data_IF_436543914315
#
_entry.id   IF_436543914315
#
_cell.length_a   1.000
_cell.length_b   1.000
_cell.length_c   1.000
_cell.angle_alpha   90.00
_cell.angle_beta   90.00
_cell.angle_gamma   90.00
#
_symmetry.space_group_name_H-M   'P 1'
#
loop_
_entity.id
_entity.type
_entity.pdbx_description
1 polymer ?
#
# COMPACT_ATOMS: atom_id res chain seq x y z
N UNK A 1 -71.03 -8.68 -1.95
CA UNK A 1 -70.47 -7.62 -2.65
C UNK A 1 -70.20 -7.16 -1.74
N UNK A 2 -68.83 -6.58 -0.64
CA UNK A 2 -68.01 -5.86 -0.22
C UNK A 2 -66.64 -6.62 0.33
N UNK A 3 -65.50 -5.68 -0.33
CA UNK A 3 -64.06 -6.19 -0.32
C UNK A 3 -63.60 -5.81 0.89
N UNK A 4 -62.97 -6.45 1.61
CA UNK A 4 -61.91 -5.84 2.68
C UNK A 4 -60.80 -5.74 1.89
N UNK A 5 -59.71 -4.50 2.71
CA UNK A 5 -58.37 -4.24 1.66
C UNK A 5 -57.51 -5.15 1.87
N UNK A 6 -56.37 -5.17 0.97
CA UNK A 6 -55.50 -6.11 0.94
C UNK A 6 -54.16 -5.53 1.88
N UNK A 7 -53.99 -5.72 2.75
CA UNK A 7 -52.49 -5.12 3.43
C UNK A 7 -51.19 -5.42 2.92
N UNK A 8 -50.90 -4.04 2.36
CA UNK A 8 -49.50 -3.80 1.52
C UNK A 8 -49.20 -3.88 2.40
N UNK A 9 -47.77 -4.88 2.90
CA UNK A 9 -46.74 -4.84 3.75
C UNK A 9 -45.61 -4.41 2.88
N UNK A 10 -45.28 -2.52 2.72
CA UNK A 10 -44.23 -2.01 2.63
C UNK A 10 -43.19 -2.48 3.43
N UNK A 11 -42.10 -3.41 2.73
CA UNK A 11 -41.27 -3.92 3.13
C UNK A 11 -39.98 -2.39 2.71
N UNK A 12 -40.07 -1.50 4.01
CA UNK A 12 -38.32 -0.63 4.30
C UNK A 12 -37.40 -1.49 3.33
N UNK A 13 -36.67 -1.79 2.59
CA UNK A 13 -35.32 -2.07 2.37
C UNK A 13 -34.22 -0.91 2.76
N UNK A 14 -33.85 -1.02 4.04
CA UNK A 14 -32.97 -0.21 4.62
C UNK A 14 -31.39 -1.04 3.38
N UNK A 15 -30.99 0.49 2.77
CA UNK A 15 -29.78 -0.30 2.69
C UNK A 15 -28.78 0.08 3.67
N UNK A 16 -28.31 -0.73 4.09
CA UNK A 16 -27.06 -1.07 5.47
C UNK A 16 -26.27 -0.09 4.22
N UNK A 17 -25.53 0.95 4.46
CA UNK A 17 -24.26 1.42 4.17
C UNK A 17 -23.16 0.31 4.51
N UNK A 18 -22.63 -0.16 4.14
CA UNK A 18 -21.76 -1.43 4.34
C UNK A 18 -20.75 -0.58 5.16
N UNK A 19 -20.41 -1.00 6.61
CA UNK A 19 -19.24 -0.86 7.43
C UNK A 19 -18.02 -1.38 6.52
N UNK A 20 -16.67 -1.49 6.44
CA UNK A 20 -16.24 -2.03 5.61
C UNK A 20 -15.98 -3.63 6.24
N UNK A 21 -16.52 -4.59 5.59
CA UNK A 21 -16.27 -5.26 6.17
C UNK A 21 -14.69 -6.02 6.39
N UNK A 22 -14.55 -5.88 7.36
CA UNK A 22 -13.14 -6.64 7.54
C UNK A 22 -12.59 -7.76 7.67
N UNK A 23 -12.31 -7.74 6.32
CA UNK A 23 -11.78 -9.51 5.96
C UNK A 23 -11.00 -10.24 7.61
N UNK A 24 -12.02 -11.40 7.63
CA UNK A 24 -11.72 -11.84 8.69
C UNK A 24 -10.83 -13.23 8.60
N UNK A 25 -10.22 -13.25 7.57
CA UNK A 25 -9.21 -14.45 6.59
C UNK A 25 -8.15 -13.68 5.23
N UNK A 26 -7.08 -14.35 5.50
CA UNK A 26 -6.44 -14.03 4.36
C UNK A 26 -5.98 -14.98 3.52
N UNK A 27 -5.82 -15.18 2.25
CA UNK A 27 -5.01 -16.22 1.78
C UNK A 27 -3.97 -15.59 1.25
N UNK A 28 -2.58 -16.19 1.40
CA UNK A 28 -1.32 -16.28 1.29
C UNK A 28 -1.13 -16.62 -0.03
N UNK A 29 -0.46 -15.64 -0.79
CA UNK A 29 -0.15 -15.96 -2.47
C UNK A 29 1.48 -15.64 -2.29
N UNK A 30 2.32 -16.39 -2.41
CA UNK A 30 4.06 -16.59 -2.74
C UNK A 30 4.30 -15.74 -3.80
N UNK A 31 4.65 -14.46 -4.15
CA UNK A 31 4.86 -13.96 -4.62
C UNK A 31 6.51 -14.24 -6.02
N UNK A 32 6.39 -14.34 -7.14
CA UNK A 32 7.36 -14.73 -7.90
C UNK A 32 8.31 -13.98 -8.35
N UNK A 33 9.30 -13.76 -8.39
CA UNK A 33 9.89 -12.79 -9.33
C UNK A 33 10.17 -13.19 -11.19
N UNK A 34 11.07 -12.23 -12.00
CA UNK A 34 11.33 -12.24 -13.43
C UNK A 34 12.01 -14.20 -13.02
N UNK A 35 11.92 -14.58 -14.68
CA UNK A 35 12.21 -15.98 -14.93
C UNK A 35 14.41 -15.82 -15.05
N UNK A 36 14.46 -16.39 -14.31
CA UNK A 36 16.17 -16.71 -12.94
C UNK A 36 15.96 -15.72 -12.30
N UNK A 37 15.21 -15.15 -11.52
CA UNK A 37 15.71 -14.47 -10.16
C UNK A 37 15.93 -15.16 -9.71
N UNK A 38 16.78 -15.54 -8.53
CA UNK A 38 17.09 -15.50 -7.39
C UNK A 38 16.75 -15.51 -5.90
N UNK A 39 16.16 -14.26 -5.96
CA UNK A 39 15.03 -13.81 -4.93
C UNK A 39 13.87 -12.29 -5.77
N UNK A 40 13.38 -11.99 -4.30
CA UNK A 40 12.26 -10.76 -4.85
C UNK A 40 12.17 -10.30 -3.73
N UNK A 41 11.39 -8.98 -3.73
CA UNK A 41 11.49 -8.16 -2.92
C UNK A 41 10.18 -7.41 -3.60
N UNK A 42 8.80 -7.85 -2.58
CA UNK A 42 7.61 -7.09 -2.84
C UNK A 42 7.62 -5.43 -2.51
N UNK A 43 7.01 -4.55 -3.48
CA UNK A 43 7.11 -2.97 -2.62
C UNK A 43 6.04 -2.28 -2.04
N UNK A 44 5.10 -2.46 -3.37
CA UNK A 44 3.62 -1.62 -3.63
C UNK A 44 2.37 -2.89 -4.10
N UNK A 45 1.60 -2.63 -4.26
CA UNK A 45 0.03 -3.19 -4.18
C UNK A 45 -1.13 -2.22 -4.35
N UNK A 46 -1.42 -2.17 -5.35
CA UNK A 46 -3.04 -1.97 -5.99
C UNK A 46 -4.36 -2.87 -5.65
N UNK A 47 -5.36 -1.81 -5.73
CA UNK A 47 -6.52 -2.55 -5.67
C UNK A 47 -7.04 -3.56 -6.83
N UNK A 48 -6.35 -3.46 -7.42
CA UNK A 48 -6.21 -4.57 -9.09
C UNK A 48 -5.77 -5.92 -8.55
N UNK A 49 -4.87 -5.84 -7.49
CA UNK A 49 -4.30 -6.72 -7.04
C UNK A 49 -2.82 -6.71 -8.11
N UNK A 50 -2.27 -6.10 -8.71
CA UNK A 50 -1.02 -6.00 -9.12
C UNK A 50 0.04 -5.24 -7.58
N UNK A 51 1.33 -6.12 -8.27
CA UNK A 51 2.01 -5.74 -6.85
C UNK A 51 3.04 -5.18 -7.53
N UNK A 52 3.99 -4.29 -7.59
CA UNK A 52 5.16 -3.72 -8.06
C UNK A 52 6.20 -5.07 -7.18
N UNK A 53 7.10 -5.34 -7.86
CA UNK A 53 8.27 -6.00 -6.93
C UNK A 53 9.20 -5.77 -7.46
N UNK A 54 10.82 -6.06 -6.58
CA UNK A 54 12.12 -6.02 -7.32
C UNK A 54 12.46 -7.43 -7.78
N UNK A 55 13.26 -7.99 -9.10
CA UNK A 55 13.69 -9.11 -9.18
C UNK A 55 15.43 -8.91 -9.04
N UNK A 56 15.98 -9.44 -7.96
CA UNK A 56 17.41 -10.07 -8.23
C UNK A 56 17.53 -11.14 -8.94
N UNK A 57 18.45 -10.61 -10.49
CA UNK A 57 18.91 -11.52 -11.30
C UNK A 57 20.52 -11.70 -11.00
N UNK A 58 21.40 -12.63 -11.75
CA UNK A 58 22.84 -12.84 -11.48
C UNK A 58 23.22 -11.69 -11.57
N UNK A 59 23.26 -10.89 -12.25
CA UNK A 59 23.95 -9.43 -13.17
C UNK A 59 23.29 -8.35 -13.04
N UNK A 60 21.78 -8.33 -12.47
CA UNK A 60 21.18 -7.00 -12.38
C UNK A 60 19.93 -7.08 -11.39
N UNK A 61 19.67 -6.06 -11.32
CA UNK A 61 18.07 -6.29 -10.95
C UNK A 61 16.91 -5.52 -11.42
N UNK A 62 16.25 -5.93 -11.66
CA UNK A 62 14.96 -5.67 -12.51
C UNK A 62 13.92 -5.48 -11.92
N UNK A 63 13.13 -4.42 -11.95
CA UNK A 63 11.56 -4.09 -11.10
C UNK A 63 10.64 -4.97 -12.15
N UNK A 64 9.49 -5.58 -11.60
CA UNK A 64 8.28 -5.94 -12.37
C UNK A 64 6.94 -5.54 -11.76
N UNK A 65 5.86 -5.75 -12.26
CA UNK A 65 4.87 -6.23 -12.28
C UNK A 65 4.09 -7.73 -12.03
N UNK A 66 3.55 -7.88 -11.13
CA UNK A 66 3.46 -9.37 -10.53
C UNK A 66 1.69 -9.20 -10.89
N UNK A 67 1.51 -9.98 -11.54
CA UNK A 67 -0.40 -10.06 -11.08
C UNK A 67 -0.68 -11.51 -11.71
N UNK A 68 -1.71 -12.16 -10.79
CA UNK A 68 -1.92 -13.59 -11.02
C UNK A 68 -0.81 -14.75 -11.46
N UNK A 69 -0.10 -14.45 -11.21
CA UNK A 69 1.42 -15.05 -11.04
C UNK A 69 2.13 -14.62 -12.68
N UNK A 70 1.54 -14.36 -13.22
CA UNK A 70 2.13 -13.35 -14.43
C UNK A 70 3.17 -12.30 -14.18
N UNK A 71 4.65 -12.39 -14.29
CA UNK A 71 5.14 -11.50 -14.01
C UNK A 71 5.91 -10.06 -15.13
N UNK A 72 5.54 -9.19 -15.43
CA UNK A 72 5.79 -8.45 -16.53
C UNK A 72 6.59 -7.74 -16.41
N UNK A 73 8.13 -7.70 -16.55
CA UNK A 73 9.57 -6.51 -16.40
C UNK A 73 9.10 -5.13 -16.61
N UNK A 74 9.62 -4.16 -15.67
CA UNK A 74 10.10 -2.90 -16.18
C UNK A 74 10.92 -3.09 -16.48
N UNK A 75 11.26 -2.26 -17.74
CA UNK A 75 12.53 -2.25 -17.82
C UNK A 75 13.82 -0.92 -17.45
N UNK A 76 14.76 -0.77 -17.46
CA UNK A 76 15.06 0.76 -17.33
C UNK A 76 15.16 1.59 -18.81
N UNK A 77 15.50 2.72 -18.18
CA UNK A 77 15.29 3.98 -19.16
C UNK A 77 16.31 3.23 -20.28
N UNK A 78 15.63 4.17 -21.95
CA UNK A 78 17.23 3.79 -22.81
C UNK A 78 18.63 4.26 -22.09
N UNK A 79 19.65 3.36 -22.46
CA UNK A 79 21.30 3.25 -22.07
C UNK A 79 21.41 3.07 -20.63
N UNK A 80 20.10 2.78 -19.67
CA UNK A 80 20.67 2.08 -18.18
C UNK A 80 20.30 0.83 -18.00
N UNK A 81 21.14 0.06 -17.52
CA UNK A 81 21.18 -1.25 -17.37
C UNK A 81 20.11 -1.77 -15.77
N UNK A 82 19.83 -1.36 -15.09
CA UNK A 82 19.22 -1.55 -13.70
C UNK A 82 18.02 -0.57 -13.68
N UNK A 83 16.64 -1.79 -13.19
CA UNK A 83 15.45 -0.85 -13.13
C UNK A 83 15.20 -1.25 -11.72
N UNK A 84 14.79 0.00 -10.58
CA UNK A 84 14.13 -0.60 -9.47
C UNK A 84 12.13 0.40 -8.81
N UNK A 85 11.60 -0.34 -8.18
CA UNK A 85 10.65 0.08 -8.39
C UNK A 85 9.97 0.53 -6.78
N UNK A 86 9.62 1.67 -6.75
CA UNK A 86 9.19 2.03 -5.59
C UNK A 86 7.32 2.30 -4.85
N UNK A 87 6.79 2.43 -5.83
CA UNK A 87 5.52 2.82 -5.95
C UNK A 87 4.45 2.39 -7.12
N UNK A 88 2.93 2.06 -6.91
CA UNK A 88 2.34 1.29 -7.87
C UNK A 88 1.00 2.06 -7.66
N UNK A 89 0.09 2.87 -8.67
CA UNK A 89 -1.06 3.74 -8.10
C UNK A 89 -1.91 2.49 -8.72
N UNK A 90 -3.23 3.23 -9.08
CA UNK A 90 -4.74 2.47 -9.23
C UNK A 90 -4.81 2.34 -10.68
N UNK A 91 -3.94 3.19 -11.73
CA UNK A 91 -3.64 3.12 -13.32
C UNK A 91 -2.82 1.98 -13.46
N UNK A 92 -2.06 1.31 -12.34
CA UNK A 92 -1.19 0.42 -12.47
C UNK A 92 0.56 0.78 -13.10
N UNK A 93 0.48 2.59 -12.88
CA UNK A 93 1.68 3.71 -13.42
C UNK A 93 2.53 2.92 -12.29
N UNK A 94 3.64 2.44 -12.46
CA UNK A 94 5.00 2.46 -11.02
C UNK A 94 5.94 3.46 -11.18
N UNK A 95 6.35 3.93 -10.26
CA UNK A 95 7.44 4.80 -9.89
C UNK A 95 8.34 4.04 -9.21
N UNK A 96 9.57 5.02 -9.71
CA UNK A 96 11.35 4.56 -9.18
C UNK A 96 12.47 4.70 -9.70
N UNK A 97 13.47 4.71 -10.28
CA UNK A 97 14.27 4.65 -10.06
C UNK A 97 15.26 3.64 -11.67
N UNK A 98 15.81 4.38 -13.01
CA UNK A 98 16.57 3.52 -13.27
C UNK A 98 18.66 4.00 -13.16
N UNK A 99 19.08 2.30 -13.46
CA UNK A 99 20.65 3.37 -13.12
C UNK A 99 21.59 2.30 -13.82
N UNK A 100 22.93 2.66 -14.35
CA UNK A 100 24.14 2.01 -15.04
C UNK A 100 24.94 2.04 -13.77
N UNK A 101 24.67 2.33 -12.26
CA UNK A 101 25.53 2.43 -11.16
C UNK A 101 24.77 3.12 -10.12
N UNK A 102 25.67 2.93 -8.84
CA UNK A 102 24.80 3.50 -7.68
C UNK A 102 24.85 4.68 -7.44
N UNK A 103 25.63 5.57 -8.36
CA UNK A 103 26.45 7.03 -8.07
C UNK A 103 25.65 7.83 -9.47
N UNK A 104 24.43 7.00 -10.24
CA UNK A 104 24.04 7.49 -11.38
C UNK A 104 22.58 6.69 -11.59
N UNK A 105 21.28 7.38 -10.99
CA UNK A 105 20.22 7.18 -10.76
C UNK A 105 19.38 8.60 -11.65
N UNK A 106 18.31 7.94 -11.99
CA UNK A 106 17.25 8.86 -12.97
C UNK A 106 16.02 8.40 -12.45
N UNK A 107 15.27 9.23 -11.88
CA UNK A 107 13.83 9.28 -11.77
C UNK A 107 12.95 8.38 -13.04
N UNK A 108 12.27 7.54 -12.84
CA UNK A 108 11.57 7.14 -13.70
C UNK A 108 9.64 6.68 -13.57
N UNK A 109 9.08 6.89 -14.21
CA UNK A 109 7.86 6.07 -14.05
C UNK A 109 8.10 5.00 -15.23
N UNK A 110 7.12 4.29 -14.81
CA UNK A 110 6.84 3.43 -16.13
C UNK A 110 5.42 3.23 -16.19
N UNK A 111 5.13 3.59 -17.61
CA UNK A 111 3.51 3.87 -18.19
C UNK A 111 3.02 2.14 -18.79
N UNK A 112 2.23 1.59 -18.87
CA UNK A 112 1.90 0.22 -19.61
C UNK A 112 3.10 -0.44 -19.88
N UNK A 113 3.90 -0.67 -18.36
CA UNK A 113 5.13 -1.29 -19.21
C UNK A 113 6.59 -0.51 -19.70
N UNK A 114 6.26 0.67 -20.20
CA UNK A 114 7.58 1.73 -21.02
C UNK A 114 7.90 2.72 -20.09
N UNK A 115 9.38 2.36 -19.83
CA UNK A 115 9.92 3.49 -19.23
C UNK A 115 9.78 5.08 -19.80
N UNK A 116 9.72 6.25 -18.40
CA UNK A 116 9.28 7.22 -19.16
C UNK A 116 10.27 8.46 -17.90
N UNK A 117 11.46 9.04 -18.65
CA UNK A 117 12.53 9.80 -17.88
C UNK A 117 11.62 10.98 -17.45
N UNK A 118 11.70 11.04 -15.67
CA UNK A 118 10.77 12.56 -15.28
C UNK A 118 11.94 13.27 -15.19
N UNK A 119 12.66 13.53 -15.76
CA UNK A 119 13.97 14.62 -16.09
C UNK A 119 15.14 14.94 -15.55
N UNK A 120 15.12 14.16 -14.01
CA UNK A 120 15.87 14.63 -12.90
C UNK A 120 16.93 13.59 -12.48
N UNK A 121 17.97 14.20 -11.60
CA UNK A 121 18.61 12.82 -11.03
C UNK A 121 18.19 12.79 -9.66
N UNK A 122 17.90 11.58 -9.69
CA UNK A 122 17.31 11.17 -8.27
C UNK A 122 16.33 9.61 -8.25
N UNK A 123 15.29 9.90 -7.06
CA UNK A 123 14.27 8.61 -7.40
C UNK A 123 12.70 8.90 -7.43
N UNK A 124 12.01 8.76 -7.83
CA UNK A 124 10.50 8.90 -7.58
C UNK A 124 10.00 7.37 -6.35
N UNK A 125 9.56 7.93 -5.48
CA UNK A 125 9.01 7.60 -3.95
C UNK A 125 7.79 7.13 -4.33
N UNK A 126 7.01 8.26 -4.39
CA UNK A 126 5.16 7.35 -4.54
C UNK A 126 5.02 8.34 -4.86
N UNK A 127 3.49 8.04 -6.04
CA UNK A 127 2.51 8.41 -7.18
C UNK A 127 1.17 8.05 -6.46
N UNK A 128 0.22 9.51 -6.75
CA UNK A 128 -0.91 9.05 -6.38
C UNK A 128 -1.86 8.52 -7.57
N UNK A 129 -3.26 8.26 -7.34
CA UNK A 129 -3.45 8.07 -8.26
C UNK A 129 -3.98 8.90 -9.32
N UNK A 130 -4.01 10.74 -9.50
CA UNK A 130 -4.20 11.73 -10.42
C UNK A 130 -2.70 11.52 -10.85
N UNK A 131 -1.75 10.70 -10.40
CA UNK A 131 -0.20 10.81 -11.22
C UNK A 131 0.48 11.73 -11.40
N UNK A 132 0.67 12.34 -9.91
CA UNK A 132 1.52 13.40 -9.27
C UNK A 132 2.52 11.93 -8.25
N UNK A 133 3.57 12.85 -8.41
CA UNK A 133 4.56 11.61 -8.20
C UNK A 133 5.35 12.44 -7.17
N UNK A 134 5.89 12.22 -6.02
CA UNK A 134 7.09 13.12 -5.19
C UNK A 134 8.51 11.71 -4.95
N UNK A 135 9.37 12.21 -4.45
CA UNK A 135 10.77 11.13 -4.09
C UNK A 135 11.62 12.78 -3.76
N UNK A 136 13.04 12.23 -4.24
CA UNK A 136 14.19 12.79 -4.11
C UNK A 136 14.89 13.51 -5.36
N UNK A 137 15.45 14.65 -5.17
CA UNK A 137 15.98 15.49 -6.19
C UNK A 137 17.16 16.20 -5.25
N UNK A 138 18.26 16.38 -6.35
CA UNK A 138 19.77 17.08 -6.42
C UNK A 138 20.49 16.47 -5.26
N UNK A 139 20.80 15.22 -6.14
CA UNK A 139 21.82 14.37 -4.81
C UNK A 139 21.06 14.05 -3.65
N UNK A 140 19.60 13.49 -4.00
CA UNK A 140 18.91 12.93 -2.73
C UNK A 140 19.03 14.05 -1.19
N UNK A 141 19.36 15.49 -1.93
CA UNK A 141 18.66 16.75 -0.48
C UNK A 141 17.64 16.98 -1.22
N UNK A 142 16.80 17.23 -1.63
CA UNK A 142 15.31 17.79 -1.88
C UNK A 142 14.06 17.19 -2.17
N UNK A 143 13.40 17.09 -1.43
CA UNK A 143 12.01 16.77 -1.80
C UNK A 143 11.53 16.89 -2.78
N UNK A 144 11.09 16.69 -3.31
CA UNK A 144 10.27 17.16 -4.75
C UNK A 144 8.78 16.50 -5.31
N UNK A 145 8.61 17.25 -5.79
CA UNK A 145 7.19 16.92 -6.53
C UNK A 145 6.88 17.17 -8.47
N UNK A 146 7.04 16.16 -8.83
CA UNK A 146 6.27 16.13 -10.56
C UNK A 146 5.17 16.19 -10.68
N UNK A 147 4.32 17.28 -11.42
CA UNK A 147 2.43 17.48 -11.67
C UNK A 147 3.07 17.82 -12.92
N UNK A 148 2.44 17.31 -13.71
CA UNK A 148 1.71 17.65 -15.31
C UNK A 148 3.00 18.46 -16.20
N UNK A 149 4.28 17.18 -15.50
CA UNK A 149 5.54 17.65 -16.62
C UNK A 149 6.43 18.61 -16.18
N UNK A 150 5.79 19.63 -15.07
CA UNK A 150 6.43 20.19 -14.01
C UNK A 150 7.17 19.92 -12.36
N UNK A 151 8.37 20.12 -12.76
CA UNK A 151 9.17 19.70 -11.11
C UNK A 151 9.36 21.28 -10.36
N UNK A 152 8.81 20.50 -8.78
CA UNK A 152 8.94 21.29 -8.02
C UNK A 152 9.23 21.08 -6.74
N UNK A 153 10.13 21.80 -6.36
CA UNK A 153 11.51 21.84 -5.06
C UNK A 153 10.23 22.46 -3.76
N UNK A 154 9.52 20.89 -3.06
CA UNK A 154 9.66 21.39 -2.18
C UNK A 154 10.60 21.78 -0.11
N UNK A 155 11.61 21.53 -0.79
CA UNK A 155 12.50 22.08 0.24
C UNK A 155 13.54 21.32 0.50
N UNK A 156 14.35 21.09 1.02
CA UNK A 156 15.43 20.69 2.37
C UNK A 156 15.21 19.07 2.54
N UNK A 157 15.34 18.08 2.33
CA UNK A 157 14.62 16.67 2.70
C UNK A 157 14.07 15.78 1.87
N UNK A 158 13.41 14.95 1.87
CA UNK A 158 13.06 13.87 1.55
C UNK A 158 11.72 13.49 1.69
N UNK A 159 10.70 13.74 0.05
CA UNK A 159 9.21 13.47 0.42
C UNK A 159 9.31 11.54 -0.06
N UNK A 160 8.29 10.80 1.03
CA UNK A 160 8.44 9.43 0.80
C UNK A 160 6.61 9.14 0.57
N UNK A 161 5.49 9.87 0.68
CA UNK A 161 4.02 9.71 0.25
C UNK A 161 3.63 10.92 0.09
N UNK A 162 2.39 10.83 -1.00
CA UNK A 162 1.37 11.30 -1.59
C UNK A 162 -0.22 11.13 -1.34
N UNK A 163 -0.66 11.93 -1.51
CA UNK A 163 -2.16 11.37 -1.30
C UNK A 163 -2.61 11.92 -2.35
N UNK A 164 -4.36 11.50 -3.16
CA UNK A 164 -4.75 12.28 -4.20
C UNK A 164 -5.50 13.79 -3.98
N UNK A 165 -4.78 14.12 -2.44
CA UNK A 165 -5.58 15.86 -2.26
C UNK A 165 -4.27 16.59 -2.37
N UNK A 166 -2.88 16.12 -3.02
CA UNK A 166 -1.69 16.29 -3.46
C UNK A 166 -0.83 16.36 -1.95
N UNK A 167 -1.34 16.67 -0.83
CA UNK A 167 -0.42 16.64 0.30
C UNK A 167 0.43 15.29 0.32
N UNK A 168 1.52 16.15 0.54
CA UNK A 168 3.22 15.36 0.49
C UNK A 168 3.53 15.08 1.44
N UNK A 169 4.25 14.42 2.35
CA UNK A 169 4.59 13.78 3.31
C UNK A 169 6.21 13.40 3.11
N UNK A 170 7.13 13.32 4.67
CA UNK A 170 8.26 12.54 4.49
C UNK A 170 9.03 13.64 5.79
N UNK A 171 10.43 13.84 5.54
CA UNK A 171 11.21 14.39 6.03
C UNK A 171 12.23 15.22 5.70
N UNK A 172 12.98 16.39 6.94
CA UNK A 172 13.62 17.52 6.38
C UNK A 172 15.55 17.12 7.06
N UNK A 173 16.06 17.70 6.82
CA UNK A 173 17.69 16.90 6.80
C UNK A 173 17.93 16.77 8.57
N UNK A 174 16.61 17.42 9.46
CA UNK A 174 16.99 16.95 11.02
C UNK A 174 16.35 15.59 11.37
N UNK A 175 16.17 15.51 10.64
CA UNK A 175 14.99 13.85 10.74
C UNK A 175 13.69 14.22 11.81
N UNK A 176 12.81 15.30 11.47
CA UNK A 176 11.83 15.93 11.60
C UNK A 176 10.61 15.43 10.44
N UNK A 177 9.24 14.71 11.09
CA UNK A 177 8.58 14.72 9.79
C UNK A 177 7.90 15.38 9.22
N UNK A 178 7.68 15.60 8.27
CA UNK A 178 7.44 17.11 7.43
C UNK A 178 5.76 16.70 6.72
N UNK A 179 4.84 17.62 6.55
CA UNK A 179 3.89 17.41 5.88
C UNK A 179 3.70 19.01 4.79
N UNK A 180 3.71 18.86 3.75
CA UNK A 180 3.85 20.04 2.93
C UNK A 180 2.46 20.04 1.91
N UNK A 181 1.52 20.95 2.13
CA UNK A 181 0.31 21.29 1.66
C UNK A 181 -0.17 22.40 1.16
N UNK A 182 -0.76 22.25 -0.44
CA UNK A 182 -0.98 24.24 -0.81
C UNK A 182 0.09 24.85 -0.22
N UNK A 183 1.70 24.65 -0.76
CA UNK A 183 2.67 25.37 -0.55
C UNK A 183 3.32 25.70 1.02
N UNK A 184 2.80 25.07 1.71
CA UNK A 184 3.12 25.30 3.05
C UNK A 184 3.58 23.92 3.73
N UNK A 185 4.76 24.28 4.56
CA UNK A 185 5.38 23.12 5.31
C UNK A 185 5.09 23.08 6.95
N UNK A 186 4.70 21.83 7.28
CA UNK A 186 4.47 21.83 8.69
C UNK A 186 5.12 20.86 8.66
N UNK A 187 5.63 21.17 10.34
CA UNK A 187 6.14 20.18 10.90
C UNK A 187 5.79 19.36 11.64
N UNK A 188 5.39 18.09 11.67
CA UNK A 188 4.61 17.27 12.48
C UNK A 188 5.27 16.77 13.67
N UNK A 189 7.05 16.33 13.90
CA UNK A 189 7.42 16.30 15.14
C UNK A 189 8.52 15.07 14.83
N UNK A 190 9.26 14.95 15.57
CA UNK A 190 10.90 14.28 15.41
C UNK A 190 10.28 12.65 15.00
N UNK A 191 11.34 12.62 14.05
CA UNK A 191 10.99 11.40 13.31
C UNK A 191 10.72 11.70 12.06
N UNK A 192 10.24 10.59 10.99
CA UNK A 192 10.01 9.89 9.53
C UNK A 192 8.56 9.84 9.30
N UNK A 193 7.93 10.51 8.90
CA UNK A 193 6.57 10.53 7.97
C UNK A 193 7.36 9.53 6.82
N UNK A 194 6.13 7.82 6.59
CA UNK A 194 6.31 7.39 5.33
C UNK A 194 5.31 7.92 4.36
N UNK A 195 4.34 7.22 5.14
CA UNK A 195 3.08 7.50 4.03
C UNK A 195 1.96 8.19 4.33
N UNK A 196 0.50 8.36 3.75
CA UNK A 196 -0.41 9.59 3.70
C UNK A 196 -1.60 9.04 2.71
N UNK A 197 -2.67 8.75 3.89
CA UNK A 197 -3.86 8.78 2.82
C UNK A 197 -5.05 9.72 2.69
N UNK A 198 -6.18 9.46 1.81
CA UNK A 198 -6.62 10.62 1.97
C UNK A 198 -7.34 11.45 2.85
N UNK A 199 -7.54 11.14 3.72
CA UNK A 199 -7.71 11.51 4.85
C UNK A 199 -7.12 12.59 5.58
N UNK A 200 -5.80 12.20 5.15
CA UNK A 200 -4.87 13.10 6.02
C UNK A 200 -4.44 12.43 7.05
N UNK A 201 -4.62 11.19 7.20
CA UNK A 201 -4.24 10.55 8.33
C UNK A 201 -2.46 10.42 7.54
N UNK A 202 -1.33 10.34 8.64
CA UNK A 202 0.15 10.27 7.90
C UNK A 202 0.28 9.54 9.30
N UNK A 203 1.62 7.97 8.51
CA UNK A 203 1.60 7.17 8.89
C UNK A 203 3.60 7.30 9.21
N UNK A 204 4.48 6.37 9.83
CA UNK A 204 5.35 6.43 9.58
C UNK A 204 6.00 5.98 11.11
N UNK A 205 7.39 6.88 11.51
CA UNK A 205 8.24 6.39 12.93
C UNK A 205 7.66 7.96 13.60
N UNK A 206 7.76 7.93 14.84
CA UNK A 206 7.57 8.90 15.75
C UNK A 206 9.01 8.68 16.51
N UNK A 207 9.39 9.87 17.00
CA UNK A 207 11.02 9.30 18.20
C UNK A 207 12.39 10.20 17.75
N UNK A 208 13.45 9.89 18.53
CA UNK A 208 14.89 10.27 18.33
C UNK A 208 15.46 8.99 17.72
N UNK A 209 16.53 9.43 17.54
CA UNK A 209 17.56 8.30 16.63
C UNK A 209 17.93 6.79 16.97
N UNK A 210 17.30 6.51 18.98
CA UNK A 210 17.57 5.77 19.39
C UNK A 210 15.82 5.01 20.06
N UNK A 211 14.71 6.03 19.96
CA UNK A 211 14.23 5.00 20.36
C UNK A 211 12.45 5.30 19.22
N UNK A 212 12.29 5.41 18.05
CA UNK A 212 11.66 4.77 17.27
C UNK A 212 10.62 3.95 17.51
N UNK A 213 9.20 4.83 17.84
CA UNK A 213 7.85 3.84 17.64
C UNK A 213 6.90 4.32 16.40
N UNK A 214 6.38 3.15 16.03
CA UNK A 214 5.56 2.88 14.53
C UNK A 214 4.51 4.14 15.56
N UNK A 215 4.06 4.58 14.67
CA UNK A 215 3.14 6.01 14.60
C UNK A 215 1.92 6.07 13.56
N UNK A 216 1.16 7.19 13.93
CA UNK A 216 0.03 7.21 13.25
C UNK A 216 -0.20 9.34 13.68
N UNK A 217 0.08 9.91 12.79
CA UNK A 217 -0.02 11.42 13.18
C UNK A 217 -1.34 11.77 12.60
N UNK A 218 -2.78 11.91 14.13
CA UNK A 218 -4.09 12.79 13.51
C UNK A 218 -4.52 13.52 14.24
N UNK A 219 -5.02 14.69 13.57
CA UNK A 219 -5.70 15.91 14.07
C UNK A 219 -5.01 16.37 14.76
N UNK A 220 -3.69 16.65 14.71
CA UNK A 220 -2.72 17.37 15.92
C UNK A 220 -2.02 16.47 16.52
N UNK A 221 -2.70 15.47 16.61
CA UNK A 221 -2.04 13.90 17.98
C UNK A 221 -1.26 13.23 17.23
N UNK A 222 -0.72 12.07 18.13
CA UNK A 222 0.55 11.04 17.70
C UNK A 222 -0.39 9.62 18.41
N UNK A 223 -0.66 8.94 17.78
CA UNK A 223 -0.66 7.55 18.07
C UNK A 223 0.48 6.61 17.91
N UNK A 224 0.79 5.89 19.04
CA UNK A 224 2.01 5.35 19.26
C UNK A 224 1.18 3.20 18.66
N UNK A 225 1.45 3.06 17.77
CA UNK A 225 1.40 1.83 17.06
C UNK A 225 2.27 0.35 17.74
N UNK A 226 3.38 0.85 17.45
CA UNK A 226 4.32 -0.34 18.24
C UNK A 226 5.34 0.39 18.83
N UNK A 227 6.36 -0.61 19.56
CA UNK A 227 7.45 -0.11 19.60
C UNK A 227 8.86 -0.79 19.02
N UNK A 228 9.99 0.09 18.72
CA UNK A 228 11.29 -0.38 18.13
C UNK A 228 11.11 -0.73 16.53
N UNK A 229 10.07 0.01 16.27
CA UNK A 229 9.69 -0.17 14.55
C UNK A 229 8.94 0.91 13.67
N UNK A 230 8.34 0.77 12.89
CA UNK A 230 7.89 1.54 12.30
C UNK A 230 6.19 1.47 11.35
N UNK A 231 5.21 1.97 11.05
CA UNK A 231 4.51 1.95 10.51
C UNK A 231 4.18 2.58 8.74
N UNK A 232 5.05 1.53 7.96
CA UNK A 232 4.90 1.64 6.42
C UNK A 232 4.31 1.96 5.41
N UNK A 233 2.78 1.55 5.45
CA UNK A 233 2.09 1.67 4.94
C UNK A 233 0.48 2.37 5.41
N UNK A 234 -0.23 3.16 4.89
CA UNK A 234 -1.82 3.54 5.05
C UNK A 234 -2.74 3.37 4.18
N UNK A 235 -3.68 2.87 4.40
CA UNK A 235 -4.78 3.13 3.41
C UNK A 235 -6.14 3.99 3.51
N UNK A 236 -6.96 4.12 2.76
CA UNK A 236 -8.13 4.82 2.88
C UNK A 236 -9.05 4.35 3.77
N UNK A 237 -9.11 3.37 4.13
CA UNK A 237 -9.96 3.29 5.49
C UNK A 237 -9.32 3.27 6.77
N UNK A 238 -8.11 3.73 6.74
CA UNK A 238 -7.10 4.12 8.09
C UNK A 238 -6.59 2.50 8.58
N UNK A 239 -6.53 1.87 7.39
CA UNK A 239 -5.29 0.18 7.90
C UNK A 239 -4.12 0.70 8.08
N UNK A 240 -3.42 0.10 8.58
CA UNK A 240 -2.18 0.84 8.77
C UNK A 240 -1.21 -0.71 9.08
N UNK A 241 0.04 -0.93 8.36
CA UNK A 241 0.78 -1.88 8.63
C UNK A 241 1.96 -1.34 8.39
N UNK A 242 2.89 -2.26 8.91
CA UNK A 242 4.50 -2.02 9.02
C UNK A 242 5.38 -2.99 10.37
N UNK A 243 6.72 -2.86 10.48
CA UNK A 243 7.63 -3.47 11.07
C UNK A 243 6.91 -2.98 12.89
N UNK A 244 7.13 -4.41 13.65
CA UNK A 244 6.80 -4.12 14.52
C UNK A 244 4.77 -3.89 15.17
N UNK A 245 4.28 -3.59 14.26
CA UNK A 245 2.98 -3.72 14.34
C UNK A 245 2.12 -5.24 14.07
N UNK A 246 3.20 -6.22 13.69
CA UNK A 246 2.65 -7.68 13.59
C UNK A 246 1.54 -7.41 13.01
N UNK A 247 0.70 -7.32 11.59
CA UNK A 247 -0.40 -7.02 11.02
C UNK A 247 -1.04 -5.96 10.72
N UNK A 248 -2.38 -6.00 10.54
CA UNK A 248 -2.99 -5.06 9.97
C UNK A 248 -3.40 -3.91 11.39
N UNK A 249 -3.33 -2.98 11.71
CA UNK A 249 -3.62 -2.38 13.07
C UNK A 249 -5.21 -1.17 12.06
N UNK A 250 -5.94 -0.96 12.72
CA UNK A 250 -7.08 -0.30 12.50
C UNK A 250 -7.89 0.13 13.89
N UNK A 251 -7.76 1.51 14.55
CA UNK A 251 -8.65 1.65 15.47
C UNK A 251 -8.32 0.97 16.79
N UNK A 252 -6.90 0.87 16.83
CA UNK A 252 -6.45 -0.10 18.28
C UNK A 252 -6.31 -1.17 18.59
N UNK A 253 -6.96 -1.97 17.15
CA UNK A 253 -7.21 -3.25 17.41
C UNK A 253 -6.24 -3.70 16.16
N UNK A 254 -5.31 -4.93 16.03
CA UNK A 254 -4.05 -5.40 15.21
C UNK A 254 -5.08 -6.69 14.75
N UNK A 255 -5.45 -6.65 13.88
CA UNK A 255 -5.63 -8.15 12.88
C UNK A 255 -4.20 -8.83 12.58
N UNK A 256 -4.19 -10.27 12.56
CA UNK A 256 -2.93 -10.89 12.43
C UNK A 256 -3.16 -11.50 11.42
N UNK A 257 -1.71 -11.16 10.55
CA UNK A 257 -1.82 -11.82 9.02
C UNK A 257 -1.68 -13.01 9.21
N UNK A 258 -1.68 -14.51 8.45
CA UNK A 258 -1.72 -15.73 8.14
C UNK A 258 -0.35 -15.88 7.76
N UNK A 259 0.64 -16.96 8.46
CA UNK A 259 1.52 -17.14 8.04
C UNK A 259 1.92 -18.94 7.59
N UNK A 260 2.48 -19.39 6.20
CA UNK A 260 2.63 -20.13 5.45
C UNK A 260 3.51 -21.40 6.85
N UNK A 261 2.92 -22.71 6.38
CA UNK A 261 4.08 -23.53 7.90
C UNK A 261 5.32 -23.34 7.77
N UNK A 262 6.12 -22.99 8.87
CA UNK A 262 7.54 -23.09 9.08
C UNK A 262 7.68 -21.30 8.95
N UNK A 263 6.86 -20.98 8.84
CA UNK A 263 6.96 -19.15 8.60
C UNK A 263 6.59 -18.39 9.80
N UNK A 264 6.81 -17.30 9.72
CA UNK A 264 5.98 -16.36 10.70
C UNK A 264 6.32 -14.74 9.69
N UNK A 265 4.82 -13.72 10.02
CA UNK A 265 5.08 -12.85 9.13
C UNK A 265 6.14 -11.97 10.01
N UNK A 266 7.03 -11.19 9.40
CA UNK A 266 7.82 -10.18 9.80
C UNK A 266 7.71 -8.90 9.70
N UNK A 267 7.47 -8.32 8.08
CA UNK A 267 7.13 -7.07 8.25
C UNK A 267 6.33 -7.05 6.60
N UNK A 268 5.00 -6.10 7.13
CA UNK A 268 4.27 -5.82 5.86
C UNK A 268 4.97 -4.39 5.50
N UNK A 269 4.93 -4.48 3.77
CA UNK A 269 5.69 -3.04 3.72
C UNK A 269 4.46 -2.32 2.98
N UNK A 270 2.90 -2.39 2.78
CA UNK A 270 2.54 -1.80 1.73
C UNK A 270 0.66 -2.37 2.02
N UNK A 271 0.19 -1.65 2.12
CA UNK A 271 -1.81 -1.82 1.88
C UNK A 271 -2.41 -1.15 0.88
N UNK A 272 -3.26 -1.58 0.21
CA UNK A 272 -4.35 -0.81 -0.70
C UNK A 272 -5.65 -0.81 -0.19
N UNK A 273 -6.35 0.05 -0.54
CA UNK A 273 -7.61 0.35 -0.22
C UNK A 273 -8.82 -0.77 -0.17
N UNK A 274 -8.64 -2.07 -0.86
CA UNK A 274 -9.45 -3.00 -0.66
C UNK A 274 -8.47 -4.20 0.27
N UNK A 275 -7.99 -3.36 1.20
CA UNK A 275 -7.12 -4.51 2.43
C UNK A 275 -6.44 -5.38 1.76
N UNK A 276 -5.64 -5.99 0.40
CA UNK A 276 -4.48 -6.58 0.11
C UNK A 276 -3.33 -5.99 0.22
N UNK A 277 -2.80 -6.67 1.08
CA UNK A 277 -0.65 -6.41 2.09
C UNK A 277 0.06 -7.19 1.22
N UNK A 278 1.18 -6.43 1.03
CA UNK A 278 2.40 -7.42 0.55
C UNK A 278 3.39 -7.38 1.89
N UNK A 279 4.19 -7.50 1.45
CA UNK A 279 5.50 -8.10 2.48
C UNK A 279 6.00 -9.61 2.64
N UNK A 280 6.76 -9.59 3.85
CA UNK A 280 7.57 -10.97 4.34
C UNK A 280 7.40 -11.71 5.20
N UNK A 281 7.07 -13.33 4.49
CA UNK A 281 7.56 -14.55 5.75
C UNK A 281 8.64 -14.87 6.00
N UNK A 282 8.98 -15.14 7.00
CA UNK A 282 10.69 -15.26 7.57
C UNK A 282 10.36 -16.77 7.91
N UNK A 283 11.62 -17.75 7.92
CA UNK A 283 11.91 -18.94 8.04
C UNK A 283 12.00 -19.07 9.67
N UNK A 284 11.18 -20.12 10.13
CA UNK A 284 11.53 -20.56 11.63
C UNK A 284 13.02 -21.19 12.22
N UNK A 285 12.87 -21.32 10.77
CA UNK A 285 14.44 -22.40 10.79
C UNK A 285 15.69 -21.12 10.71
N UNK A 286 15.42 -19.81 10.52
CA UNK A 286 15.81 -18.74 10.39
C UNK A 286 16.87 -18.21 8.93
N UNK A 287 16.30 -19.51 7.94
CA UNK A 287 17.23 -19.51 6.28
C UNK A 287 15.97 -19.05 5.40
N UNK A 288 16.35 -17.86 5.26
CA UNK A 288 15.23 -17.54 3.59
C UNK A 288 13.65 -16.49 4.49
N UNK A 289 13.47 -16.07 3.36
CA UNK A 289 12.49 -15.15 3.39
C UNK A 289 11.70 -15.32 2.07
N UNK A 290 10.30 -14.99 1.88
CA UNK A 290 8.81 -15.17 1.14
C UNK A 290 8.72 -14.25 1.39
N UNK A 291 8.82 -13.91 -0.08
CA UNK A 291 7.44 -12.22 -0.42
C UNK A 291 5.96 -12.99 -0.60
N UNK A 292 5.35 -12.44 -0.08
CA UNK A 292 3.78 -12.70 -0.31
C UNK A 292 3.00 -11.62 -0.42
N UNK A 293 1.95 -11.71 -0.79
CA UNK A 293 0.63 -11.23 -0.99
C UNK A 293 -0.05 -11.67 0.17
N UNK A 294 -0.82 -10.87 0.86
CA UNK A 294 -2.26 -11.11 1.67
C UNK A 294 -3.44 -11.00 1.14
N UNK A 295 -4.13 -11.72 0.47
CA UNK A 295 -5.24 -11.24 -0.25
C UNK A 295 -6.62 -11.32 0.94
N UNK A 296 -7.64 -10.37 1.32
CA UNK A 296 -8.48 -10.80 1.82
C UNK A 296 -9.48 -11.92 1.08
N UNK A 297 -10.30 -12.69 1.87
CA UNK A 297 -11.17 -13.61 1.82
C UNK A 297 -12.47 -13.30 1.54
N UNK A 298 -12.78 -12.46 0.64
CA UNK A 298 -14.65 -11.75 0.90
C UNK A 298 -15.29 -13.22 1.54
N UNK A 299 -15.78 -12.82 3.04
CA UNK A 299 -16.71 -13.71 3.85
C UNK A 299 -18.00 -13.73 2.96
N UNK A 300 -18.16 -15.06 2.87
CA UNK A 300 -19.38 -15.33 1.59
C UNK A 300 -20.68 -14.07 2.37
N UNK A 301 -20.82 -13.50 1.40
CA UNK A 301 -21.68 -12.18 1.51
C UNK A 301 -23.40 -12.79 2.37
N UNK A 302 -23.53 -11.83 3.47
CA UNK A 302 -24.72 -12.72 4.62
C UNK A 302 -25.96 -12.58 3.31
N UNK A 303 -26.06 -11.76 2.46
CA UNK A 303 -26.94 -12.21 2.00
C UNK A 303 -27.00 -13.80 0.87
N UNK A 304 -26.19 -14.18 0.53
CA UNK A 304 -26.14 -16.07 0.20
C UNK A 304 -26.45 -16.55 1.42
N UNK A 305 -26.20 -16.33 2.46
CA UNK A 305 -26.84 -17.20 3.72
C UNK A 305 -28.25 -16.82 4.06
N UNK A 306 -28.83 -15.57 3.74
CA UNK A 306 -29.93 -14.81 3.95
C UNK A 306 -30.79 -15.97 3.22
N UNK A 307 -30.61 -15.54 1.65
CA UNK A 307 -31.22 -16.18 0.74
C UNK A 307 -31.43 -17.82 0.49
N UNK A 308 -30.33 -18.60 1.47
CA UNK A 308 -30.47 -19.77 1.39
C UNK A 308 -31.55 -20.04 2.76
N UNK A 309 -31.38 -19.40 3.49
CA UNK A 309 -32.19 -19.15 4.98
C UNK A 309 -33.81 -19.05 4.92
N UNK A 310 -33.97 -18.05 3.79
CA UNK A 310 -35.37 -17.56 2.96
C UNK A 310 -36.33 -18.77 2.21
N UNK A 311 -34.86 -19.39 1.63
CA UNK A 311 -35.67 -20.39 0.51
C UNK A 311 -35.68 -21.70 1.32
N UNK A 312 -35.02 -22.05 1.86
CA UNK A 312 -35.49 -23.40 3.51
C UNK A 312 -36.93 -22.68 3.99
N UNK A 313 -37.14 -21.49 4.42
CA UNK A 313 -38.27 -21.22 5.54
C UNK A 313 -39.69 -21.10 4.05
N UNK A 314 -39.36 -20.69 3.38
CA UNK A 314 -40.58 -21.15 1.94
C UNK A 314 -40.52 -22.81 1.31
N UNK A 315 -39.85 -23.23 1.33
CA UNK A 315 -39.80 -24.59 0.63
C UNK A 315 -40.73 -25.43 2.32
N UNK A 316 -40.68 -25.21 3.45
CA UNK A 316 -41.80 -25.76 4.33
C UNK A 316 -43.34 -25.03 4.26
N UNK A 317 -43.24 -23.83 4.40
CA UNK A 317 -45.06 -23.69 4.08
C UNK A 317 -45.51 -24.13 2.62
N UNK A 318 -44.54 -24.65 1.54
CA UNK A 318 -45.66 -25.57 0.78
C UNK A 318 -45.88 -26.43 0.99
N UNK A 319 -45.05 -27.61 1.67
CA UNK A 319 -45.00 -28.95 2.16
C UNK A 319 -46.11 -29.32 3.05
N UNK A 320 -47.14 -28.47 3.86
CA UNK A 320 -48.11 -28.31 4.87
C UNK A 320 -49.55 -28.04 4.34
N UNK A 321 -50.39 -27.88 3.10
CA UNK A 321 -51.49 -27.99 2.30
C UNK A 321 -51.35 -29.31 1.53
#
# INVERSE_FOLDING_TARGET
MKGLPALVCTVFLAVSLHSPVVATSYQIIQLSGLPGATGTTPVAVNSSGQVAINSYLPSTEEAAIWQNGTVTPLPPLPGYTRSWAYDINASGQVVGYSSTSPSVCRACMWQNGTPVDLGWFGDARAINDTGEIVGRGSNYTRAVLWQQGTLTDLGPGEASGINNRGQVVGWDRNSRAMLWDNGTSTVLGPGYARDINDNGQVVGTAGDAYDYDACLWENGTVVKLGKYGHAAAINSSGQVVGYCIGGIWQDGVVTQLPALPGYYPYEELDISDNGQAVGWLFSTSGLGSLSVLWRPVPEPSSLAVLLCGLGACLGLVRRGR
#
